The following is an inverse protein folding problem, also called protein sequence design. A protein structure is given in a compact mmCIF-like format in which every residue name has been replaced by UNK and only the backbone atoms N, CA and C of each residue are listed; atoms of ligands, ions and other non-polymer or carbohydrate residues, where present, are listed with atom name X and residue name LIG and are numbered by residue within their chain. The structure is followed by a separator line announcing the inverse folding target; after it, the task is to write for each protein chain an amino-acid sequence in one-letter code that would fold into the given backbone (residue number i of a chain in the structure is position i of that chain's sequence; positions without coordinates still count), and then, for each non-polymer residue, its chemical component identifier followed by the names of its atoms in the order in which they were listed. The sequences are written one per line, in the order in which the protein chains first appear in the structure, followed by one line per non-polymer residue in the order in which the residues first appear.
data_IF_344834144575
#
_entry.id   IF_344834144575
#
_cell.length_a   1.000
_cell.length_b   1.000
_cell.length_c   1.000
_cell.angle_alpha   90.00
_cell.angle_beta   90.00
_cell.angle_gamma   90.00
#
_symmetry.space_group_name_H-M   'P 1'
#
loop_
_entity.id
_entity.type
_entity.pdbx_description
1 polymer ?
#
# COMPACT_ATOMS: atom_id res chain seq x y z
N UNK A 1 11.51 -6.68 -10.94
CA UNK A 1 10.54 -6.44 -11.01
C UNK A 1 9.57 -5.81 -10.00
N UNK A 2 8.60 -4.88 -10.73
CA UNK A 2 7.92 -3.72 -9.86
C UNK A 2 6.66 -4.08 -10.45
N UNK A 3 5.63 -4.31 -9.01
CA UNK A 3 4.09 -4.65 -9.39
C UNK A 3 3.75 -3.77 -9.11
N UNK A 4 2.23 -3.66 -10.08
CA UNK A 4 1.25 -2.52 -10.28
C UNK A 4 -0.19 -2.92 -10.39
N UNK A 5 -0.74 -2.32 -9.45
CA UNK A 5 -2.53 -2.46 -9.52
C UNK A 5 -3.60 -1.39 -9.79
N UNK A 6 -4.40 -1.53 -10.43
CA UNK A 6 -4.90 0.05 -10.27
C UNK A 6 -6.48 -1.00 -9.99
N UNK A 7 -7.39 -0.26 -8.53
CA UNK A 7 -8.58 -0.85 -8.33
C UNK A 7 -9.99 0.35 -8.62
N UNK A 8 -10.57 0.33 -9.23
CA UNK A 8 -12.04 1.15 -8.85
C UNK A 8 -12.83 0.61 -8.20
N UNK A 9 -12.79 2.15 -7.42
CA UNK A 9 -13.53 1.75 -6.18
C UNK A 9 -15.37 2.38 -5.72
N UNK A 10 -16.30 1.78 -6.07
CA UNK A 10 -17.48 2.41 -6.15
C UNK A 10 -18.33 1.76 -4.57
N UNK A 11 -18.89 2.71 -3.65
CA UNK A 11 -18.80 2.22 -2.21
C UNK A 11 -18.20 1.95 -1.33
N UNK A 12 -18.11 0.55 -1.19
CA UNK A 12 -17.44 -0.33 -0.31
C UNK A 12 -16.83 -1.51 -1.38
N UNK A 13 -17.17 -1.22 -2.83
CA UNK A 13 -16.72 -2.34 -3.82
C UNK A 13 -15.63 -1.72 -4.02
N UNK A 14 -14.82 -3.01 -4.19
CA UNK A 14 -13.27 -3.03 -5.33
C UNK A 14 -12.95 -3.69 -6.30
N UNK A 15 -12.96 -3.37 -7.51
CA UNK A 15 -12.61 -4.00 -8.74
C UNK A 15 -11.47 -3.71 -9.57
N UNK A 16 -10.87 -4.72 -9.87
CA UNK A 16 -9.45 -4.77 -10.61
C UNK A 16 -9.67 -4.52 -11.94
N UNK A 17 -8.95 -3.17 -12.07
CA UNK A 17 -9.24 -2.34 -13.23
C UNK A 17 -8.09 -3.09 -14.31
N UNK A 18 -6.57 -2.76 -13.52
CA UNK A 18 -5.65 -3.53 -13.90
C UNK A 18 -4.74 -3.95 -13.46
N UNK A 19 -3.82 -4.91 -13.49
CA UNK A 19 -2.63 -5.57 -12.55
C UNK A 19 -1.60 -6.14 -13.63
N UNK A 20 -0.54 -5.55 -12.91
CA UNK A 20 0.86 -6.42 -13.64
C UNK A 20 2.53 -6.33 -13.07
N UNK A 21 3.04 -6.26 -13.58
CA UNK A 21 4.75 -6.63 -13.84
C UNK A 21 5.60 -5.28 -14.45
N UNK A 22 6.01 -4.50 -13.88
CA UNK A 22 7.15 -4.00 -14.79
C UNK A 22 8.11 -5.02 -14.96
N UNK A 23 8.96 -5.22 -16.05
CA UNK A 23 9.74 -6.43 -16.11
C UNK A 23 11.28 -5.53 -16.18
N UNK A 24 12.58 -5.36 -15.35
CA UNK A 24 13.34 -4.67 -15.12
C UNK A 24 14.89 -5.11 -15.56
N UNK A 25 14.68 -6.42 -15.33
CA UNK A 25 15.42 -7.29 -15.88
C UNK A 25 16.41 -7.74 -16.83
N UNK A 26 15.54 -7.27 -17.89
CA UNK A 26 15.92 -6.95 -19.12
C UNK A 26 16.84 -5.47 -19.25
N UNK A 27 16.54 -4.81 -18.73
CA UNK A 27 17.86 -3.64 -18.73
C UNK A 27 18.62 -3.90 -17.44
N UNK A 28 20.42 -4.03 -17.96
CA UNK A 28 21.25 -3.61 -17.82
C UNK A 28 21.78 -2.84 -16.54
N UNK A 29 21.77 -1.35 -16.95
CA UNK A 29 21.72 -0.38 -16.19
C UNK A 29 20.67 0.07 -15.63
N UNK A 30 21.02 0.27 -14.28
CA UNK A 30 20.39 0.61 -12.98
C UNK A 30 19.16 2.21 -13.45
N UNK A 31 19.72 3.12 -14.29
CA UNK A 31 19.04 4.12 -14.37
C UNK A 31 18.47 4.01 -15.82
N UNK A 32 18.21 3.15 -16.94
CA UNK A 32 17.66 2.35 -17.86
C UNK A 32 16.14 1.63 -17.23
N UNK A 33 16.60 1.16 -16.04
CA UNK A 33 15.56 0.87 -15.00
C UNK A 33 14.57 1.69 -14.23
N UNK A 34 15.11 2.79 -13.47
CA UNK A 34 14.25 4.09 -13.33
C UNK A 34 13.76 4.45 -14.85
N UNK A 35 14.21 4.84 -15.92
CA UNK A 35 13.60 5.66 -16.97
C UNK A 35 12.42 4.59 -16.80
N UNK A 36 12.61 3.50 -17.14
CA UNK A 36 11.20 2.60 -17.70
C UNK A 36 10.51 2.27 -16.71
N UNK A 37 10.69 2.62 -15.23
CA UNK A 37 9.01 2.78 -13.82
C UNK A 37 9.01 3.94 -14.20
N UNK A 38 9.56 4.77 -14.37
CA UNK A 38 8.87 6.50 -14.84
C UNK A 38 8.06 6.35 -16.04
N UNK A 39 8.47 5.96 -17.08
CA UNK A 39 7.32 6.02 -17.80
C UNK A 39 5.91 4.66 -17.89
N UNK A 40 6.20 3.80 -17.39
CA UNK A 40 5.12 2.76 -17.24
C UNK A 40 4.49 3.42 -16.12
N UNK A 41 4.76 4.15 -15.14
CA UNK A 41 4.00 4.59 -13.56
C UNK A 41 3.30 5.90 -14.73
N UNK A 42 3.83 6.77 -15.52
CA UNK A 42 2.86 7.81 -15.99
C UNK A 42 2.21 7.36 -17.30
N UNK A 43 2.56 6.50 -17.77
CA UNK A 43 1.55 5.72 -19.04
C UNK A 43 0.67 5.71 -17.98
N UNK A 44 0.27 4.47 -16.72
CA UNK A 44 -0.70 3.80 -15.91
C UNK A 44 -1.33 5.57 -15.47
N UNK A 45 -0.61 6.63 -15.08
CA UNK A 45 -1.73 7.70 -14.14
C UNK A 45 -2.00 8.23 -15.47
N UNK A 46 -1.42 8.67 -16.49
CA UNK A 46 -1.90 9.27 -17.64
C UNK A 46 -3.52 8.34 -18.12
N UNK A 47 -3.51 7.07 -18.51
CA UNK A 47 -4.51 6.12 -18.55
C UNK A 47 -5.52 5.97 -18.01
N UNK A 48 -5.30 5.76 -16.62
CA UNK A 48 -6.05 5.64 -15.68
C UNK A 48 -6.78 6.63 -14.70
N UNK A 49 -5.87 7.93 -15.08
CA UNK A 49 -6.24 9.28 -14.08
C UNK A 49 -6.74 8.36 -12.69
N UNK A 50 -5.55 7.99 -11.80
CA UNK A 50 -6.04 8.01 -10.64
C UNK A 50 -5.93 8.92 -9.66
N UNK A 51 -6.68 8.77 -8.76
CA UNK A 51 -7.53 9.73 -7.40
C UNK A 51 -6.07 9.60 -6.57
N UNK A 52 -5.30 8.61 -5.95
CA UNK A 52 -4.47 8.42 -5.27
C UNK A 52 -3.36 7.48 -5.41
N UNK A 53 -2.65 7.30 -4.82
CA UNK A 53 -1.57 6.49 -5.19
C UNK A 53 -0.96 5.89 -3.34
N UNK A 54 -1.34 4.39 -3.38
CA UNK A 54 -0.64 3.87 -2.49
C UNK A 54 0.75 3.00 -2.62
N UNK A 55 1.84 3.01 -1.97
CA UNK A 55 3.41 2.30 -2.30
C UNK A 55 3.38 1.66 -0.90
N UNK A 56 4.14 0.55 -0.97
CA UNK A 56 4.69 -0.03 -0.16
C UNK A 56 5.81 0.67 0.56
N UNK A 57 5.56 1.06 1.83
CA UNK A 57 6.94 1.68 2.61
C UNK A 57 8.34 0.98 2.76
N UNK A 58 9.11 1.57 2.29
CA UNK A 58 10.50 0.89 2.63
C UNK A 58 10.89 -0.09 3.63
N UNK A 59 11.05 -1.06 3.58
CA UNK A 59 11.73 -1.62 5.19
C UNK A 59 13.13 -1.41 5.54
N UNK A 60 13.54 -2.11 6.09
CA UNK A 60 15.06 -1.77 6.70
C UNK A 60 15.27 -3.37 6.85
N UNK A 61 16.10 -3.72 5.49
CA UNK A 61 16.85 -5.21 5.60
C UNK A 61 18.30 -5.07 5.61
N UNK A 62 18.89 -6.49 5.81
CA UNK A 62 20.27 -6.18 5.89
C UNK A 62 21.38 -5.81 4.46
N UNK A 63 20.45 -5.67 3.62
CA UNK A 63 21.28 -5.37 2.19
C UNK A 63 21.16 -4.12 1.79
N UNK A 64 22.30 -3.05 2.46
CA UNK A 64 22.13 -1.21 2.07
C UNK A 64 21.67 -1.57 0.97
N UNK A 65 22.71 -2.16 -0.04
CA UNK A 65 22.55 -1.73 -2.16
C UNK A 65 21.14 -2.26 -2.25
N UNK A 66 20.58 -3.35 -1.55
CA UNK A 66 19.17 -3.55 -2.32
C UNK A 66 18.18 -2.23 -2.10
N UNK A 67 18.39 -1.90 -0.23
CA UNK A 67 17.68 -0.95 0.30
C UNK A 67 17.08 0.57 -0.92
N UNK A 68 18.64 0.79 -0.97
CA UNK A 68 19.06 2.07 -1.56
C UNK A 68 18.37 2.20 -3.60
N UNK A 69 18.42 1.30 -4.18
CA UNK A 69 18.23 0.64 -5.47
C UNK A 69 16.39 0.16 -4.86
N UNK A 70 15.69 -0.11 -3.90
CA UNK A 70 14.32 0.22 -3.77
C UNK A 70 13.86 1.14 -3.59
N UNK A 71 14.33 2.47 -2.85
CA UNK A 71 14.15 3.83 -2.30
C UNK A 71 13.95 4.73 -3.42
N UNK A 72 15.36 4.52 -4.75
CA UNK A 72 15.71 5.15 -5.95
C UNK A 72 14.14 4.59 -6.59
N UNK A 73 13.68 3.29 -6.89
CA UNK A 73 12.82 3.13 -7.85
C UNK A 73 11.56 3.32 -7.06
N UNK A 74 11.47 3.71 -5.66
CA UNK A 74 10.07 4.15 -5.20
C UNK A 74 9.65 5.42 -5.54
N UNK A 75 11.43 6.50 -5.37
CA UNK A 75 11.17 7.51 -5.35
C UNK A 75 10.73 8.02 -6.72
N UNK A 76 11.56 7.51 -8.02
CA UNK A 76 10.85 7.42 -9.68
C UNK A 76 9.13 7.82 -9.81
N UNK A 77 8.69 6.13 -9.29
CA UNK A 77 7.66 5.79 -8.93
C UNK A 77 6.63 7.47 -8.65
N UNK A 78 7.01 7.52 -7.08
CA UNK A 78 6.41 8.58 -6.76
C UNK A 78 6.43 10.13 -7.76
N UNK A 79 7.39 10.38 -7.93
CA UNK A 79 7.64 11.47 -8.96
C UNK A 79 7.01 11.61 -10.01
N UNK A 80 6.86 10.29 -10.71
CA UNK A 80 5.94 10.30 -11.99
C UNK A 80 4.42 10.39 -11.43
N UNK A 81 3.97 10.22 -10.13
CA UNK A 81 2.34 10.54 -9.56
C UNK A 81 2.10 11.96 -9.13
N UNK A 82 3.54 12.34 -8.53
CA UNK A 82 3.69 13.89 -8.34
C UNK A 82 3.37 15.19 -9.05
N UNK A 83 4.21 14.93 -10.27
CA UNK A 83 3.98 15.51 -11.59
C UNK A 83 2.28 15.77 -11.90
N UNK A 84 1.64 14.80 -11.47
CA UNK A 84 -0.04 15.35 -12.04
C UNK A 84 -1.02 15.51 -10.77
N UNK A 85 -0.24 15.81 -9.74
CA UNK A 85 -0.83 16.27 -8.34
C UNK A 85 -1.71 15.18 -7.73
N UNK A 86 -1.21 13.89 -7.60
CA UNK A 86 -1.75 12.69 -7.04
C UNK A 86 -0.92 13.08 -6.27
N UNK A 87 -1.86 12.43 -4.56
CA UNK A 87 -1.50 12.36 -3.15
C UNK A 87 -0.93 10.96 -2.95
N UNK A 88 -0.13 11.04 -2.35
CA UNK A 88 0.81 9.57 -1.78
C UNK A 88 0.75 8.74 -0.61
N UNK A 89 0.28 7.90 0.06
CA UNK A 89 0.16 7.47 1.16
C UNK A 89 1.02 6.08 1.06
N UNK A 90 1.94 5.69 2.01
CA UNK A 90 2.75 4.65 2.03
C UNK A 90 2.13 3.65 3.45
N UNK A 91 2.39 2.49 2.78
CA UNK A 91 1.77 1.38 3.93
C UNK A 91 3.07 0.36 4.22
N UNK A 92 3.15 0.19 5.99
CA UNK A 92 4.23 -0.46 5.71
C UNK A 92 3.86 -2.15 5.76
N UNK A 93 4.94 -3.07 4.87
CA UNK A 93 4.57 -4.53 4.53
C UNK A 93 3.53 -5.53 5.64
N UNK A 94 3.53 -5.06 7.07
CA UNK A 94 3.35 -5.60 7.94
C UNK A 94 1.56 -5.66 8.02
N UNK A 95 1.00 -4.13 7.91
CA UNK A 95 0.17 -3.47 7.70
C UNK A 95 -0.56 -3.98 6.48
N UNK A 96 0.19 -4.16 5.65
CA UNK A 96 -0.93 -4.19 4.03
C UNK A 96 -0.89 -5.87 4.23
N UNK A 97 -0.23 -6.98 5.04
CA UNK A 97 -0.36 -7.87 5.49
C UNK A 97 -1.92 -8.36 6.21
N UNK A 98 -1.52 -7.85 6.97
CA UNK A 98 -2.83 -7.46 8.11
C UNK A 98 -3.66 -6.95 7.93
N UNK A 99 -4.15 -6.06 6.97
CA UNK A 99 -5.31 -5.27 6.45
C UNK A 99 -6.39 -6.54 5.63
N UNK A 100 -5.00 -6.97 4.43
CA UNK A 100 -5.84 -8.58 3.87
C UNK A 100 -6.04 -9.24 4.46
N UNK A 101 -5.19 -9.89 5.37
CA UNK A 101 -5.10 -11.53 5.47
C UNK A 101 -5.91 -11.19 7.09
N UNK A 102 -5.68 -10.53 8.00
CA UNK A 102 -5.79 -10.46 9.05
C UNK A 102 -4.67 -10.76 9.97
N UNK A 103 -3.64 -11.46 9.54
CA UNK A 103 -2.28 -11.71 10.24
C UNK A 103 -1.28 -11.15 9.10
N UNK A 104 -0.49 -10.29 9.55
CA UNK A 104 0.70 -9.83 9.50
C UNK A 104 1.63 -10.34 9.71
N UNK A 105 2.22 -11.45 9.70
CA UNK A 105 3.06 -12.31 9.08
C UNK A 105 2.21 -13.91 8.19
N UNK A 106 1.44 -13.44 7.31
CA UNK A 106 0.98 -13.82 6.36
C UNK A 106 1.97 -14.37 5.02
N UNK A 107 1.96 -15.10 4.43
CA UNK A 107 2.96 -15.23 3.07
C UNK A 107 2.06 -14.95 2.02
N UNK A 108 2.93 -14.44 1.06
CA UNK A 108 2.62 -13.97 -0.37
C UNK A 108 1.32 -14.50 -1.12
N UNK A 109 1.57 -15.83 -0.98
CA UNK A 109 0.54 -16.84 -1.35
C UNK A 109 -0.71 -16.40 -0.85
N UNK A 110 -0.86 -16.93 0.61
CA UNK A 110 -1.84 -16.31 1.27
C UNK A 110 -2.51 -15.27 1.22
N UNK A 111 -1.41 -13.78 1.01
CA UNK A 111 -2.52 -12.69 0.29
C UNK A 111 -3.22 -12.94 -0.67
N UNK A 112 -1.70 -13.56 -1.93
CA UNK A 112 -3.02 -13.54 -3.20
C UNK A 112 -4.11 -14.14 -3.01
N UNK A 113 -4.23 -15.48 -2.34
CA UNK A 113 -5.66 -16.01 -2.46
C UNK A 113 -6.78 -15.28 -1.75
N UNK A 114 -6.27 -14.91 -0.73
CA UNK A 114 -7.30 -13.88 0.20
C UNK A 114 -7.61 -12.94 -1.15
N UNK A 115 -6.62 -12.01 -1.75
CA UNK A 115 -6.94 -11.04 -2.87
C UNK A 115 -7.44 -11.28 -3.94
N UNK A 116 -7.61 -12.79 -4.11
CA UNK A 116 -8.32 -13.38 -5.17
C UNK A 116 -10.05 -13.56 -4.65
N UNK A 117 -10.36 -13.99 -3.48
CA UNK A 117 -11.28 -14.14 -2.77
C UNK A 117 -12.60 -13.03 -2.79
N UNK A 118 -11.78 -11.42 -2.16
CA UNK A 118 -11.88 -10.02 -2.14
C UNK A 118 -12.13 -9.44 -3.08
N UNK A 119 -11.91 -9.55 -4.15
CA UNK A 119 -11.68 -9.07 -4.94
C UNK A 119 -12.43 -9.55 -6.34
N UNK A 120 -12.82 -10.94 -5.85
CA UNK A 120 -13.51 -12.01 -6.54
C UNK A 120 -12.93 -12.02 -8.52
N UNK A 121 -11.13 -12.07 -8.55
CA UNK A 121 -10.70 -12.28 -9.58
C UNK A 121 -10.37 -13.96 -9.56
N UNK A 122 -11.21 -14.02 -11.62
CA UNK A 122 -10.75 -15.40 -11.63
C UNK A 122 -9.56 -16.30 -11.68
N UNK A 123 -9.58 -17.41 -11.56
CA UNK A 123 -8.18 -17.80 -11.40
C UNK A 123 -7.47 -18.22 -12.57
N UNK A 124 -7.65 -18.09 -13.99
CA UNK A 124 -7.39 -17.68 -15.39
C UNK A 124 -6.92 -16.20 -14.83
N UNK A 125 -6.94 -15.62 -14.56
CA UNK A 125 -6.69 -13.83 -13.81
C UNK A 125 -5.88 -13.58 -13.44
N UNK A 126 -5.57 -14.58 -12.05
CA UNK A 126 -4.30 -14.36 -11.58
C UNK A 126 -2.64 -14.54 -12.21
N UNK A 127 -2.37 -13.71 -11.56
CA UNK A 127 -0.87 -13.78 -12.22
C UNK A 127 -0.11 -14.63 -11.52
N UNK A 128 1.18 -15.07 -12.92
CA UNK A 128 2.07 -15.87 -11.98
C UNK A 128 3.19 -15.42 -11.36
N UNK A 129 3.38 -14.42 -11.36
CA UNK A 129 4.19 -13.32 -10.84
C UNK A 129 3.39 -12.32 -9.32
N UNK A 130 3.74 -12.70 -8.51
CA UNK A 130 2.71 -12.13 -7.08
C UNK A 130 3.52 -10.92 -6.55
N UNK A 131 4.54 -10.18 -7.35
CA UNK A 131 4.56 -8.91 -7.68
C UNK A 131 3.72 -7.70 -7.71
N UNK A 132 1.98 -8.79 -8.74
CA UNK A 132 1.42 -8.05 -8.85
C UNK A 132 0.12 -7.78 -7.96
N UNK A 133 0.25 -9.19 -7.28
CA UNK A 133 -0.85 -9.10 -5.91
C UNK A 133 -0.93 -8.45 -5.12
N UNK A 134 0.74 -8.34 -4.67
CA UNK A 134 1.58 -7.18 -3.71
C UNK A 134 1.14 -6.28 -3.61
N UNK A 135 1.06 -5.29 -4.78
CA UNK A 135 0.76 -4.26 -5.25
C UNK A 135 -0.87 -3.81 -5.38
N UNK A 136 -1.77 -5.06 -5.57
CA UNK A 136 -3.05 -4.92 -5.33
C UNK A 136 -3.59 -5.33 -3.28
N UNK A 137 -2.81 -5.54 -2.76
CA UNK A 137 -3.39 -5.74 -1.85
C UNK A 137 -2.82 -4.39 -0.95
N UNK A 138 -2.13 -3.42 -1.32
CA UNK A 138 -1.59 -1.84 -0.94
C UNK A 138 -2.85 -1.24 -1.67
N UNK A 139 -2.99 -1.41 -2.79
CA UNK A 139 -4.13 -0.34 -3.22
C UNK A 139 -5.23 -0.99 -2.32
N UNK A 140 -5.66 -2.37 -2.19
CA UNK A 140 -6.78 -2.48 -1.32
C UNK A 140 -6.80 -2.25 0.74
N UNK A 141 -5.81 -2.51 0.96
CA UNK A 141 -5.30 -1.52 1.90
C UNK A 141 -5.88 0.09 2.05
N UNK A 142 -5.29 0.54 1.18
CA UNK A 142 -5.50 1.97 1.25
C UNK A 142 -6.77 1.96 0.95
N UNK A 143 -7.99 1.71 0.33
CA UNK A 143 -9.14 1.80 -0.04
C UNK A 143 -9.93 1.68 1.37
N UNK A 144 -9.44 0.51 2.69
CA UNK A 144 -10.05 -0.01 3.65
C UNK A 144 -9.65 1.21 4.65
N UNK A 145 -8.33 2.11 4.75
CA UNK A 145 -8.07 3.10 5.61
C UNK A 145 -8.49 4.26 5.42
N UNK A 146 -8.53 4.21 4.19
CA UNK A 146 -9.48 5.92 3.46
C UNK A 146 -11.08 5.72 4.02
N UNK A 147 -11.42 4.84 4.06
CA UNK A 147 -12.67 4.57 4.42
C UNK A 147 -13.36 4.28 5.76
N UNK A 148 -12.17 4.58 6.63
CA UNK A 148 -12.23 4.40 8.10
C UNK A 148 -12.51 6.04 8.49
N UNK A 149 -13.70 6.54 9.55
CA UNK A 149 -13.58 7.44 9.84
C UNK A 149 -12.98 7.98 10.35
N UNK A 150 -13.00 9.77 10.12
CA UNK A 150 -11.35 10.36 10.99
C UNK A 150 -12.03 10.38 12.72
N UNK A 151 -11.76 8.87 13.76
CA UNK A 151 -11.81 9.06 14.72
C UNK A 151 -10.95 10.25 15.50
N UNK A 152 -11.33 11.29 16.76
CA UNK A 152 -10.55 12.05 17.43
C UNK A 152 -9.53 10.91 17.69
N UNK A 153 -7.76 11.24 17.42
CA UNK A 153 -6.88 10.44 18.28
C UNK A 153 -7.39 10.28 19.48
N UNK A 154 -7.36 9.07 20.30
CA UNK A 154 -7.69 8.80 21.47
C UNK A 154 -6.55 9.46 22.41
N UNK A 155 -6.15 9.52 23.64
CA UNK A 155 -5.56 9.94 24.76
C UNK A 155 -4.12 9.43 24.17
N UNK A 156 -2.96 10.38 23.59
CA UNK A 156 -1.58 9.39 23.34
C UNK A 156 -0.85 8.52 24.62
N UNK A 157 -1.14 8.45 25.92
CA UNK A 157 -1.02 7.85 26.92
C UNK A 157 -2.23 8.23 28.17
N UNK A 158 -1.43 7.06 29.01
CA UNK A 158 -2.44 6.93 29.89
C UNK A 158 -2.21 8.18 31.07
N UNK A 159 -1.47 9.08 31.05
CA UNK A 159 -0.95 10.31 31.39
C UNK A 159 -1.98 11.64 30.49
N UNK A 160 -2.11 11.30 29.31
CA UNK A 160 -2.50 12.38 29.09
C UNK A 160 -4.19 12.38 28.74
N UNK A 161 -4.82 10.76 29.06
CA UNK A 161 -6.02 10.38 29.76
C UNK A 161 -6.53 10.81 30.59
N UNK A 162 -5.46 10.67 31.77
CA UNK A 162 -6.10 10.88 33.08
C UNK A 162 -6.31 12.97 33.15
N UNK A 163 -5.49 13.58 32.66
CA UNK A 163 -5.03 14.97 32.56
C UNK A 163 -6.34 16.06 31.66
N UNK A 164 -6.93 14.76 30.37
CA UNK A 164 -7.95 15.14 30.11
C UNK A 164 -9.70 14.65 30.75
N UNK A 165 -9.43 13.48 31.71
CA UNK A 165 -10.33 13.44 32.24
C UNK A 165 -10.45 13.42 34.14
N UNK A 166 -9.96 14.86 34.34
CA UNK A 166 -10.05 14.30 35.86
C UNK A 166 -10.92 14.33 37.12
N UNK A 167 -12.28 14.40 36.25
CA UNK A 167 -13.44 13.92 37.14
C UNK A 167 -13.40 12.37 37.50
N UNK A 168 -12.55 11.38 36.23
CA UNK A 168 -12.62 9.84 36.50
C UNK A 168 -11.77 9.46 37.55
N UNK A 169 -10.85 10.51 37.95
CA UNK A 169 -9.42 10.22 39.15
C UNK A 169 -10.54 10.50 40.71
N UNK A 170 -11.08 11.75 40.93
CA UNK A 170 -11.72 11.53 41.68
C UNK A 170 -13.13 11.24 42.63
N UNK A 171 -13.40 10.65 41.75
CA UNK A 171 -14.68 9.23 42.32
C UNK A 171 -13.84 8.09 42.63
N UNK A 172 -12.69 7.89 42.76
CA UNK A 172 -11.64 6.76 43.56
C UNK A 172 -11.50 6.88 44.72
N UNK A 173 -11.44 8.29 44.93
CA UNK A 173 -11.32 8.62 46.52
C UNK A 173 -12.40 8.88 47.70
N UNK A 174 -13.39 8.53 47.37
CA UNK A 174 -14.82 8.23 48.12
C UNK A 174 -15.28 7.15 48.33
N UNK A 175 -14.56 5.92 48.73
CA UNK A 175 -15.07 4.66 48.49
C UNK A 175 -14.21 3.77 50.16
#
# INVERSE_FOLDING_TARGET
VMGYGVLGINGKKAEVVVMGVIQLNRFESHYLRLARIYERVSGLVQQYLPDELAIEAPFFGKNVQSMLKLGRAQGVAMAAALARDIPITEYPPLNVKKAVTGNGQASKEQVANMLKHLLSIPEEKMPSILDATDALAVALTHMYESSKPDLPKGPKSWKDFLAKNPDRIAQRRKS
#
